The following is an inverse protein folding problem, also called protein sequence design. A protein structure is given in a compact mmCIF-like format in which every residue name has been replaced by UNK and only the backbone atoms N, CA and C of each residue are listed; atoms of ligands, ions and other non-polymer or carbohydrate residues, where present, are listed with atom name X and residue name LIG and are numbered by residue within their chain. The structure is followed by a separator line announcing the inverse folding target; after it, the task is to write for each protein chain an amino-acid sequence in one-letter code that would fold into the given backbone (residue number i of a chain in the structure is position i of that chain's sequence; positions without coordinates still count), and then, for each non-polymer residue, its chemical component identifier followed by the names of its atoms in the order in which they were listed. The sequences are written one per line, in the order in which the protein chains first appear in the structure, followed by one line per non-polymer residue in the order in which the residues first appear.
data_IF_595028114418
#
_entry.id   IF_595028114418
#
_cell.length_a   1.000
_cell.length_b   1.000
_cell.length_c   1.000
_cell.angle_alpha   90.00
_cell.angle_beta   90.00
_cell.angle_gamma   90.00
#
_symmetry.space_group_name_H-M   'P 1'
#
loop_
_entity.id
_entity.type
_entity.pdbx_description
1 polymer ?
#
# COMPACT_ATOMS: atom_id res chain seq x y z
N UNK A 1 9.82 -14.79 -14.59
CA UNK A 1 8.08 -14.14 -14.79
C UNK A 1 8.50 -13.04 -13.17
N UNK A 2 7.30 -12.31 -13.30
CA UNK A 2 7.28 -11.33 -12.49
C UNK A 2 6.26 -11.52 -11.31
N UNK A 3 6.49 -11.45 -10.16
CA UNK A 3 5.19 -11.29 -9.23
C UNK A 3 5.82 -9.76 -8.59
N UNK A 4 4.18 -9.20 -8.34
CA UNK A 4 3.99 -8.04 -7.67
C UNK A 4 3.42 -8.18 -6.10
N UNK A 5 4.07 -7.36 -5.26
CA UNK A 5 3.84 -7.37 -3.97
C UNK A 5 3.08 -6.75 -3.12
N UNK A 6 2.07 -6.48 -2.51
CA UNK A 6 1.19 -5.33 -2.20
C UNK A 6 1.75 -5.97 -0.60
N UNK A 7 2.46 -4.76 0.25
CA UNK A 7 2.73 -4.73 1.38
C UNK A 7 2.26 -3.21 2.23
N UNK A 8 2.59 -3.59 3.43
CA UNK A 8 2.16 -2.32 4.52
C UNK A 8 3.27 -2.21 5.45
N UNK A 9 3.57 -1.34 6.21
CA UNK A 9 4.42 -1.07 7.64
C UNK A 9 3.38 0.17 7.98
N UNK A 10 3.57 -0.48 9.36
CA UNK A 10 2.87 1.10 10.34
C UNK A 10 4.18 1.09 11.27
N UNK A 11 3.98 2.59 11.66
CA UNK A 11 4.64 2.98 12.66
C UNK A 11 4.48 2.39 14.20
N UNK A 12 3.73 1.97 14.54
CA UNK A 12 3.70 1.13 15.69
C UNK A 12 4.74 0.17 16.16
N UNK A 13 4.87 -1.12 15.39
CA UNK A 13 5.25 -2.74 15.21
C UNK A 13 6.34 -2.39 14.11
N UNK A 14 6.65 -1.15 13.33
CA UNK A 14 7.57 -1.37 12.04
C UNK A 14 8.24 -2.82 11.61
N UNK A 15 6.63 -3.33 10.94
CA UNK A 15 6.79 -4.89 10.70
C UNK A 15 6.42 -4.51 9.21
N UNK A 16 6.98 -5.19 7.84
CA UNK A 16 6.22 -5.26 6.89
C UNK A 16 5.08 -6.69 6.77
N UNK A 17 3.76 -5.72 6.68
CA UNK A 17 2.46 -6.55 6.72
C UNK A 17 2.37 -6.98 5.07
N UNK A 18 3.01 -8.38 4.45
CA UNK A 18 2.18 -8.85 3.74
C UNK A 18 1.09 -9.05 3.17
N UNK A 19 0.40 -8.25 2.39
CA UNK A 19 -0.85 -8.19 2.21
C UNK A 19 -1.14 -9.09 0.96
N UNK A 20 -0.54 -9.18 -0.35
CA UNK A 20 -0.95 -10.36 -1.31
C UNK A 20 -0.08 -9.89 -2.54
N UNK A 21 -0.18 -11.17 -3.15
CA UNK A 21 0.88 -11.45 -4.40
C UNK A 21 0.03 -11.41 -5.67
N UNK A 22 0.54 -10.95 -6.11
CA UNK A 22 -0.11 -10.88 -7.99
C UNK A 22 0.71 -11.23 -8.90
N UNK A 23 0.10 -11.99 -10.06
CA UNK A 23 0.78 -12.43 -10.79
C UNK A 23 0.87 -11.40 -12.16
N UNK A 24 -0.14 -10.69 -11.75
CA UNK A 24 -0.30 -9.82 -12.98
C UNK A 24 -0.34 -7.96 -12.63
N UNK A 25 0.09 -7.00 -12.86
CA UNK A 25 0.66 -6.05 -12.94
C UNK A 25 -0.32 -5.18 -12.99
N UNK A 26 -1.49 -5.60 -13.53
CA UNK A 26 -3.18 -4.78 -13.79
C UNK A 26 -3.89 -5.13 -12.29
N UNK A 27 -3.44 -6.47 -12.04
CA UNK A 27 -4.71 -6.18 -10.96
C UNK A 27 -3.75 -5.86 -9.41
N UNK A 28 -2.97 -5.56 -9.51
CA UNK A 28 -1.80 -5.24 -8.61
C UNK A 28 -1.89 -3.62 -8.40
N UNK A 29 -2.15 -3.22 -9.60
CA UNK A 29 -2.41 -1.67 -9.88
C UNK A 29 -4.23 -1.06 -9.37
N UNK A 30 -4.42 -1.94 -9.69
CA UNK A 30 -6.47 -1.82 -9.36
C UNK A 30 -6.58 -1.79 -7.73
N UNK A 31 -5.65 -3.01 -6.96
CA UNK A 31 -6.05 -3.21 -5.70
C UNK A 31 -5.26 -2.05 -5.16
N UNK A 32 -4.07 -1.68 -5.54
CA UNK A 32 -3.33 -0.49 -4.58
C UNK A 32 -4.30 1.14 -4.90
N UNK A 33 -4.87 1.41 -6.22
CA UNK A 33 -5.72 2.38 -6.35
C UNK A 33 -7.01 2.34 -5.72
N UNK A 34 -7.43 0.77 -5.42
CA UNK A 34 -8.73 0.72 -4.47
C UNK A 34 -8.49 1.06 -3.05
N UNK A 35 -7.22 0.72 -2.94
CA UNK A 35 -6.87 0.69 -1.24
C UNK A 35 -6.55 2.26 -1.18
N UNK A 36 -5.92 2.66 -2.24
CA UNK A 36 -5.50 4.52 -1.90
C UNK A 36 -6.58 5.53 -2.15
N UNK A 37 -7.78 5.27 -2.82
CA UNK A 37 -8.81 5.57 -2.78
C UNK A 37 -9.64 5.47 -1.86
N UNK A 38 -9.94 4.51 -1.25
CA UNK A 38 -10.64 4.27 -0.02
C UNK A 38 -9.71 5.20 1.23
N UNK A 39 -8.62 5.01 1.65
CA UNK A 39 -8.14 6.06 2.59
C UNK A 39 -8.17 8.18 2.05
N UNK A 40 -8.12 8.07 0.54
CA UNK A 40 -8.13 9.69 0.38
C UNK A 40 -10.01 9.71 0.85
N UNK A 41 -10.88 8.86 0.79
CA UNK A 41 -12.00 9.25 1.19
C UNK A 41 -12.43 8.96 2.35
N UNK A 42 -11.74 8.65 3.33
CA UNK A 42 -12.03 8.40 4.54
C UNK A 42 -11.86 9.66 5.08
N UNK A 43 -12.34 10.55 5.87
CA UNK A 43 -13.02 11.48 6.96
C UNK A 43 -11.37 11.80 7.63
N UNK A 44 -11.40 9.72 8.52
CA UNK A 44 -10.34 10.12 9.64
C UNK A 44 -8.96 10.15 8.97
N UNK A 45 -8.77 9.50 8.05
CA UNK A 45 -7.04 9.36 7.30
C UNK A 45 -6.81 10.78 6.62
N UNK A 46 -5.66 10.78 6.60
CA UNK A 46 -4.66 12.00 6.26
C UNK A 46 -3.55 11.55 5.07
N UNK A 47 -3.49 11.40 3.60
CA UNK A 47 -2.77 11.01 3.32
C UNK A 47 -1.51 12.13 3.31
N UNK A 48 -0.93 11.78 3.50
CA UNK A 48 0.93 12.44 3.87
C UNK A 48 1.83 12.31 2.48
N UNK A 49 1.86 11.10 2.12
CA UNK A 49 2.69 11.16 0.81
C UNK A 49 1.04 10.53 -0.44
N UNK A 50 1.54 10.85 -1.54
CA UNK A 50 0.79 9.91 -2.65
C UNK A 50 2.04 9.68 -4.05
N UNK A 51 2.11 8.39 -4.55
CA UNK A 51 2.99 8.15 -5.54
C UNK A 51 1.93 7.06 -6.39
N UNK A 52 3.24 6.45 -7.39
CA UNK A 52 2.42 5.12 -7.86
C UNK A 52 2.80 3.62 -7.63
N UNK A 53 3.58 4.00 -6.67
CA UNK A 53 4.23 2.35 -6.24
C UNK A 53 4.01 2.93 -4.85
N UNK A 54 4.02 3.83 -4.00
CA UNK A 54 3.85 4.42 -2.82
C UNK A 54 3.04 4.89 -2.25
N UNK A 55 2.02 5.17 -1.24
CA UNK A 55 1.42 5.87 -0.12
C UNK A 55 1.62 5.69 1.37
N UNK A 56 1.68 7.17 1.97
CA UNK A 56 1.50 7.01 2.89
C UNK A 56 0.42 7.63 3.94
N UNK A 57 -0.44 6.91 4.88
CA UNK A 57 -1.38 7.55 5.65
C UNK A 57 -1.43 7.69 6.61
N UNK A 58 -2.15 8.79 7.25
CA UNK A 58 -1.56 8.66 8.81
C UNK A 58 -3.21 8.43 9.71
N UNK A 59 -3.65 7.42 10.26
CA UNK A 59 -4.74 7.40 11.27
C UNK A 59 -4.75 7.52 12.47
N UNK A 60 -5.43 8.66 13.12
CA UNK A 60 -5.41 9.15 14.58
C UNK A 60 -3.48 9.26 14.46
N UNK A 61 -2.87 8.40 15.55
CA UNK A 61 -1.58 8.61 15.83
C UNK A 61 -0.88 7.49 15.14
N UNK A 62 -1.34 6.42 14.16
CA UNK A 62 -0.61 5.67 13.24
C UNK A 62 -0.36 5.96 11.99
N UNK A 63 0.67 5.95 11.40
CA UNK A 63 0.74 6.05 10.29
C UNK A 63 1.29 5.00 9.40
N UNK A 64 1.24 4.31 8.36
CA UNK A 64 0.97 3.22 7.22
C UNK A 64 1.54 3.88 6.29
N UNK A 65 2.62 2.68 5.76
CA UNK A 65 2.96 2.91 4.23
C UNK A 65 2.75 1.79 4.01
N UNK A 66 2.28 2.15 2.58
CA UNK A 66 1.69 1.10 1.33
C UNK A 66 2.60 1.32 0.63
N UNK A 67 2.90 0.31 -0.17
CA UNK A 67 4.14 -0.34 -0.89
C UNK A 67 4.17 -1.57 -2.01
N UNK A 68 4.73 -1.08 -3.47
CA UNK A 68 4.73 -1.95 -4.34
C UNK A 68 5.88 -2.63 -4.33
N UNK A 69 6.51 -4.07 -4.14
CA UNK A 69 7.36 -4.68 -5.16
C UNK A 69 7.52 -5.78 -5.89
N UNK A 70 8.52 -5.62 -6.40
CA UNK A 70 8.52 -6.12 -7.87
C UNK A 70 9.57 -7.44 -7.32
N UNK A 71 9.35 -8.57 -7.53
CA UNK A 71 10.30 -9.90 -7.54
C UNK A 71 9.91 -10.53 -8.53
N UNK A 72 10.99 -11.05 -9.38
CA UNK A 72 11.81 -11.88 -10.57
C UNK A 72 11.52 -13.45 -9.92
N UNK A 73 10.50 -14.07 -10.21
CA UNK A 73 10.31 -15.47 -9.90
C UNK A 73 11.08 -16.36 -10.99
#
# INVERSE_FOLDING_TARGET
MKQYILSATNSLKQVNSHIEDYAKKERMEQEFSRIKETFRNSPHAEMLEEGDRHFKVKIGRVTFDYYILEREI
#
